data_IF_560706666106
#
_entry.id   IF_560706666106
#
_cell.length_a   1.000
_cell.length_b   1.000
_cell.length_c   1.000
_cell.angle_alpha   90.00
_cell.angle_beta   90.00
_cell.angle_gamma   90.00
#
_symmetry.space_group_name_H-M   'P 1'
#
loop_
_entity.id
_entity.type
_entity.pdbx_description
1 polymer ?
#
# COMPACT_ATOMS: atom_id res chain seq x y z
N UNK A 1 9.93 -0.49 0.00
CA UNK A 1 10.24 0.92 0.83
C UNK A 1 9.19 2.22 1.41
N UNK A 2 8.07 1.73 1.31
CA UNK A 2 6.56 2.50 1.58
C UNK A 2 6.39 2.02 3.43
N UNK A 3 6.48 0.50 3.49
CA UNK A 3 6.39 -0.46 4.73
C UNK A 3 7.80 0.48 5.92
N UNK A 4 8.93 0.42 5.15
CA UNK A 4 9.39 0.85 5.76
C UNK A 4 10.06 1.73 6.69
N UNK A 5 9.06 3.42 6.42
CA UNK A 5 9.15 4.33 7.53
C UNK A 5 8.02 4.31 7.91
N UNK A 6 6.73 3.66 8.14
CA UNK A 6 6.22 3.29 9.28
C UNK A 6 6.94 2.14 10.76
N UNK A 7 7.72 0.88 9.94
CA UNK A 7 8.82 0.15 10.40
C UNK A 7 9.75 0.52 11.15
N UNK A 8 10.04 2.12 10.48
CA UNK A 8 11.60 2.60 11.26
C UNK A 8 11.44 3.74 12.24
N UNK A 9 10.19 4.08 11.98
CA UNK A 9 9.78 5.00 13.33
C UNK A 9 9.64 4.19 14.49
N UNK A 10 9.23 2.64 14.75
CA UNK A 10 8.36 1.66 15.26
C UNK A 10 9.66 0.88 15.84
N UNK A 11 11.11 1.04 15.27
CA UNK A 11 12.06 -0.54 15.18
C UNK A 11 13.05 0.32 16.52
N UNK A 12 13.43 1.34 16.74
CA UNK A 12 13.89 1.97 18.03
C UNK A 12 14.59 2.75 17.30
N UNK A 13 14.69 2.88 16.52
CA UNK A 13 15.74 4.18 15.81
C UNK A 13 15.11 5.64 16.21
N UNK A 14 13.90 5.75 17.02
CA UNK A 14 12.86 6.75 17.19
C UNK A 14 13.78 7.71 18.61
N UNK A 15 14.20 7.08 19.05
CA UNK A 15 14.96 7.04 20.29
C UNK A 15 16.91 7.93 19.94
N UNK A 16 17.25 7.51 18.74
CA UNK A 16 18.64 8.16 18.50
C UNK A 16 17.85 9.33 17.67
N UNK A 17 17.02 9.33 16.85
CA UNK A 17 16.56 10.60 15.51
C UNK A 17 15.92 11.84 17.27
N UNK A 18 15.80 11.28 18.07
CA UNK A 18 15.64 12.23 19.31
C UNK A 18 16.25 12.89 19.52
N UNK A 19 17.47 12.63 19.60
CA UNK A 19 19.19 12.94 20.02
C UNK A 19 19.38 14.47 19.03
N UNK A 20 19.19 13.88 17.71
CA UNK A 20 19.09 14.85 16.40
C UNK A 20 17.93 15.96 16.39
N UNK A 21 17.12 15.98 17.40
CA UNK A 21 16.07 16.87 16.81
C UNK A 21 14.56 16.33 16.38
N UNK A 22 14.07 15.09 15.72
CA UNK A 22 13.36 14.53 15.40
C UNK A 22 12.24 14.17 16.66
N UNK A 23 11.25 14.62 16.30
CA UNK A 23 9.96 15.06 17.43
C UNK A 23 8.66 14.18 16.75
N UNK A 24 8.10 14.20 17.35
CA UNK A 24 6.78 13.48 16.95
C UNK A 24 5.62 14.30 16.03
N UNK A 25 6.50 15.15 15.22
CA UNK A 25 5.27 16.19 14.28
C UNK A 25 5.98 15.68 12.64
N UNK A 26 7.49 15.49 13.11
CA UNK A 26 8.68 14.99 11.93
C UNK A 26 8.00 13.49 11.56
N UNK A 27 7.60 12.48 12.50
CA UNK A 27 7.06 11.47 12.11
C UNK A 27 5.32 11.47 11.50
N UNK A 28 4.92 12.35 12.18
CA UNK A 28 3.48 12.75 11.63
C UNK A 28 3.78 13.03 10.50
N UNK A 29 4.57 14.41 9.61
CA UNK A 29 4.67 14.40 8.68
C UNK A 29 4.93 13.73 7.73
N UNK A 30 5.72 12.85 8.06
CA UNK A 30 6.07 12.24 7.13
C UNK A 30 5.08 10.54 7.27
N UNK A 31 4.39 10.34 8.16
CA UNK A 31 3.52 9.33 7.88
C UNK A 31 2.07 9.75 7.30
N UNK A 32 1.96 11.00 7.42
CA UNK A 32 1.07 12.12 6.53
C UNK A 32 1.31 12.03 4.54
N UNK A 33 2.54 12.55 4.55
CA UNK A 33 2.80 12.52 2.98
C UNK A 33 2.88 10.45 2.46
N UNK A 34 3.19 10.03 3.33
CA UNK A 34 3.22 8.40 2.94
C UNK A 34 2.08 8.04 2.28
N UNK A 35 0.97 8.31 3.07
CA UNK A 35 -0.77 8.29 3.12
C UNK A 35 -1.48 8.93 1.99
N UNK A 36 -1.04 10.31 2.16
CA UNK A 36 -1.27 11.13 0.61
C UNK A 36 -0.44 10.35 -0.50
N UNK A 37 0.43 10.00 -0.84
CA UNK A 37 1.16 9.69 -1.82
C UNK A 37 0.58 8.32 -1.97
N UNK A 38 0.23 7.15 -1.38
CA UNK A 38 -0.60 6.17 -1.53
C UNK A 38 -1.90 5.86 -1.87
N UNK A 39 -3.14 6.95 -1.43
CA UNK A 39 -4.21 7.77 -2.35
C UNK A 39 -4.10 8.47 -3.10
N UNK A 40 -2.90 8.92 -3.52
CA UNK A 40 -2.34 9.61 -5.12
C UNK A 40 -2.32 8.44 -6.04
N UNK A 41 -1.59 7.27 -5.92
CA UNK A 41 -1.84 6.52 -6.55
C UNK A 41 -2.58 5.45 -6.68
N UNK A 42 -3.46 5.05 -5.91
CA UNK A 42 -4.98 4.65 -5.69
C UNK A 42 -5.57 5.02 -6.66
N UNK A 43 -5.53 6.69 -6.57
CA UNK A 43 -6.87 7.63 -7.28
C UNK A 43 -6.07 7.36 -9.30
N UNK A 44 -4.78 7.35 -9.02
CA UNK A 44 -4.41 7.44 -10.65
C UNK A 44 -4.63 6.33 -11.44
N UNK A 45 -4.62 5.19 -10.47
CA UNK A 45 -4.52 3.69 -10.94
C UNK A 45 -6.28 3.35 -11.09
N UNK A 46 -7.23 3.84 -10.79
CA UNK A 46 -8.59 3.66 -10.98
C UNK A 46 -9.45 3.72 -12.34
N UNK A 47 -8.71 4.28 -13.24
CA UNK A 47 -9.15 4.27 -14.51
C UNK A 47 -7.93 3.49 -15.34
N UNK A 48 -7.12 3.07 -15.19
CA UNK A 48 -6.15 1.56 -15.87
C UNK A 48 -6.73 0.66 -15.42
N UNK A 49 -7.00 0.48 -13.99
CA UNK A 49 -7.93 -0.89 -13.88
C UNK A 49 -8.69 -0.84 -14.14
N UNK A 50 -9.94 -0.38 -14.35
CA UNK A 50 -11.33 -0.22 -15.27
C UNK A 50 -10.81 -0.66 -16.86
N UNK A 51 -10.05 -0.23 -17.07
CA UNK A 51 -9.65 -0.58 -18.88
C UNK A 51 -9.46 -2.01 -18.96
N UNK A 52 -8.10 -2.09 -17.95
CA UNK A 52 -7.39 -3.78 -17.89
C UNK A 52 -8.39 -4.75 -17.53
N UNK A 53 -9.43 -4.51 -16.40
CA UNK A 53 -10.90 -5.35 -16.06
C UNK A 53 -11.58 -5.23 -17.25
N UNK A 54 -12.01 -4.15 -18.15
CA UNK A 54 -12.36 -4.56 -19.32
C UNK A 54 -11.90 -5.34 -20.69
N UNK A 55 -10.78 -5.35 -20.53
CA UNK A 55 -9.94 -6.03 -21.26
C UNK A 55 -9.68 -7.39 -21.23
N UNK A 56 -9.35 -8.03 -19.91
CA UNK A 56 -9.31 -8.71 -19.70
C UNK A 56 -10.27 -9.99 -19.97
N UNK A 57 -10.57 -11.25 -20.95
CA UNK A 57 -11.56 -11.97 -21.57
C UNK A 57 -11.68 -13.18 -20.43
N UNK A 58 -10.27 -13.78 -20.04
CA UNK A 58 -10.25 -14.95 -19.17
C UNK A 58 -11.40 -14.28 -18.00
N UNK A 59 -12.12 -15.28 -17.27
CA UNK A 59 -13.27 -15.09 -16.16
C UNK A 59 -12.42 -15.39 -14.86
N UNK A 60 -11.37 -16.25 -15.16
CA UNK A 60 -10.52 -16.22 -13.85
C UNK A 60 -9.79 -15.17 -13.53
N UNK A 61 -8.77 -14.99 -14.43
CA UNK A 61 -7.77 -13.81 -14.76
C UNK A 61 -8.51 -12.17 -13.99
N UNK A 62 -9.86 -12.23 -14.71
CA UNK A 62 -10.50 -11.01 -14.58
C UNK A 62 -11.01 -11.39 -13.19
N UNK A 63 -11.12 -12.22 -12.41
CA UNK A 63 -11.50 -12.43 -10.78
C UNK A 63 -10.15 -12.26 -10.09
N UNK A 64 -9.23 -12.90 -10.27
CA UNK A 64 -8.07 -11.96 -9.65
C UNK A 64 -7.52 -10.79 -9.77
N UNK A 65 -7.51 -10.33 -10.39
CA UNK A 65 -7.43 -9.31 -10.99
C UNK A 65 -8.36 -7.91 -10.11
N UNK A 66 -9.44 -8.22 -10.03
CA UNK A 66 -10.63 -7.70 -9.05
C UNK A 66 -10.25 -7.73 -7.22
N UNK A 67 -10.13 -9.10 -7.38
CA UNK A 67 -9.22 -9.69 -5.99
C UNK A 67 -8.10 -8.23 -5.66
N UNK A 68 -7.22 -8.93 -6.22
CA UNK A 68 -6.18 -7.76 -6.27
C UNK A 68 -5.85 -6.58 -6.15
N UNK A 69 -6.83 -5.67 -6.87
CA UNK A 69 -6.83 -4.32 -6.90
C UNK A 69 -7.63 -4.17 -6.13
N UNK A 70 -9.02 -4.63 -5.35
CA UNK A 70 -9.66 -4.57 -4.42
C UNK A 70 -8.83 -4.50 -2.65
N UNK A 71 -8.59 -5.48 -2.48
CA UNK A 71 -7.79 -5.66 -1.42
C UNK A 71 -6.23 -4.59 -1.24
N UNK A 72 -5.79 -4.28 -2.42
CA UNK A 72 -4.79 -3.20 -2.76
C UNK A 72 -5.83 -1.70 -2.31
N UNK A 73 -7.16 -1.63 -2.44
CA UNK A 73 -7.62 -0.58 -2.07
C UNK A 73 -8.07 -0.23 -0.50
N UNK A 74 -8.08 -1.48 -0.14
CA UNK A 74 -8.47 -2.14 1.50
C UNK A 74 -7.05 -1.41 2.10
N UNK A 75 -6.10 -2.05 1.59
CA UNK A 75 -4.92 -1.94 1.98
C UNK A 75 -4.23 -0.34 2.19
N UNK A 76 -4.41 0.37 1.12
CA UNK A 76 -4.03 1.51 1.19
C UNK A 76 -4.92 2.59 2.28
N UNK A 77 -6.42 2.32 1.74
CA UNK A 77 -7.19 3.32 2.95
C UNK A 77 -6.68 2.79 4.34
N UNK A 78 -6.82 1.92 5.06
CA UNK A 78 -6.72 1.15 6.25
C UNK A 78 -5.25 0.18 6.28
N UNK A 79 -3.83 0.76 6.31
CA UNK A 79 -2.82 0.27 5.85
C UNK A 79 -2.43 -0.46 7.51
N UNK A 80 -2.45 -1.84 7.48
CA UNK A 80 -1.63 -2.99 8.84
C UNK A 80 -1.66 -4.28 8.06
N UNK A 81 -0.78 -4.67 9.32
CA UNK A 81 -0.11 -6.09 8.37
C UNK A 81 -1.46 -7.48 7.91
N UNK A 82 -2.49 -7.22 8.36
CA UNK A 82 -3.46 -8.25 7.92
C UNK A 82 -3.65 -7.19 6.47
N UNK A 83 -4.10 -6.11 6.60
CA UNK A 83 -4.79 -6.13 4.92
C UNK A 83 -3.26 -5.82 3.89
N UNK A 84 -2.48 -5.32 4.47
CA UNK A 84 -0.93 -5.65 4.11
C UNK A 84 -1.10 -6.98 3.27
N UNK A 85 -0.90 -8.18 4.39
CA UNK A 85 -0.70 -9.90 4.22
C UNK A 85 -1.61 -10.15 3.01
N UNK A 86 -3.17 -9.65 2.87
CA UNK A 86 -4.45 -10.14 2.22
C UNK A 86 -3.61 -9.30 0.96
N UNK A 87 -3.44 -7.98 0.61
CA UNK A 87 -2.79 -7.69 -0.91
C UNK A 87 -1.89 -8.59 -1.28
N UNK A 88 -1.56 -9.30 -0.25
CA UNK A 88 0.19 -10.24 -1.00
C UNK A 88 -0.49 -11.16 -1.66
N UNK A 89 -1.50 -11.93 -0.72
CA UNK A 89 -1.85 -13.05 -1.13
C UNK A 89 -2.92 -13.01 -2.27
N UNK A 90 -3.57 -11.81 -2.69
CA UNK A 90 -4.62 -11.52 -3.79
C UNK A 90 -3.70 -10.88 -5.15
N UNK A 91 -2.60 -10.93 -4.62
CA UNK A 91 -2.11 -10.38 -6.08
C UNK A 91 -0.72 -11.58 -6.20
N UNK A 92 -0.70 -12.72 -5.31
CA UNK A 92 0.40 -14.19 -5.82
C UNK A 92 0.09 -14.54 -7.33
N UNK A 93 -1.22 -14.52 -7.75
CA UNK A 93 -1.70 -14.90 -9.18
C UNK A 93 -0.50 -14.06 -10.10
N UNK A 94 -0.08 -12.64 -9.99
CA UNK A 94 0.87 -12.50 -10.79
C UNK A 94 2.55 -12.22 -10.02
N UNK A 95 2.33 -12.62 -9.09
CA UNK A 95 3.70 -13.03 -9.02
C UNK A 95 4.39 -14.49 -9.12
N UNK A 96 3.62 -15.13 -9.50
CA UNK A 96 3.56 -16.48 -10.27
C UNK A 96 3.80 -16.85 -11.72
N UNK A 97 3.80 -15.83 -12.43
CA UNK A 97 3.63 -15.88 -14.13
C UNK A 97 5.52 -15.36 -14.00
#
# INVERSE_FOLDING_TARGET
>A
MFIEVQNFISKGEEEDLRKFGWNADASRAIADCSSNQMMTALNAMKSPFNELKSKTKNKEERKALISAYSSWEIYIKNPNPQTKQKFEEDASYYSNI
#
